data_IF_946112830051
#
_entry.id   IF_946112830051
#
_cell.length_a   1.000
_cell.length_b   1.000
_cell.length_c   1.000
_cell.angle_alpha   90.00
_cell.angle_beta   90.00
_cell.angle_gamma   90.00
#
_symmetry.space_group_name_H-M   'P 1'
#
loop_
_entity.id
_entity.type
_entity.pdbx_description
1 polymer ?
#
# COMPACT_ATOMS: atom_id res chain seq x y z
N UNK A 1 -47.50 -40.88 -45.68
CA UNK A 1 -47.16 -40.86 -44.55
C UNK A 1 -46.27 -41.79 -43.92
N UNK A 2 -45.64 -43.14 -44.78
CA UNK A 2 -44.53 -43.79 -44.18
C UNK A 2 -43.01 -42.87 -43.49
N UNK A 3 -43.02 -41.98 -44.22
CA UNK A 3 -41.53 -41.24 -44.40
C UNK A 3 -42.03 -40.39 -43.22
N UNK A 4 -42.89 -39.83 -42.78
CA UNK A 4 -42.71 -39.21 -41.15
C UNK A 4 -42.74 -39.74 -40.43
N UNK A 5 -43.02 -41.20 -40.35
CA UNK A 5 -43.00 -42.14 -39.16
C UNK A 5 -41.90 -42.63 -38.93
N UNK A 6 -40.79 -42.63 -40.59
CA UNK A 6 -39.85 -43.17 -39.94
C UNK A 6 -38.78 -42.24 -39.68
N UNK A 7 -38.80 -40.82 -39.72
CA UNK A 7 -38.60 -39.79 -39.00
C UNK A 7 -38.66 -39.58 -37.83
N UNK A 8 -39.60 -39.71 -37.68
CA UNK A 8 -39.48 -39.84 -35.34
C UNK A 8 -39.66 -40.96 -35.39
N UNK A 9 -39.28 -41.94 -35.99
CA UNK A 9 -38.09 -42.88 -34.84
C UNK A 9 -36.95 -42.71 -35.05
N UNK A 10 -36.30 -42.04 -36.35
CA UNK A 10 -34.95 -41.75 -36.09
C UNK A 10 -34.85 -40.76 -35.41
N UNK A 11 -35.92 -39.97 -35.11
CA UNK A 11 -35.59 -38.57 -33.52
C UNK A 11 -35.54 -39.28 -33.12
N UNK A 12 -37.02 -40.17 -32.07
CA UNK A 12 -36.93 -41.07 -31.27
C UNK A 12 -35.59 -41.27 -30.86
N UNK A 13 -34.64 -42.88 -31.89
CA UNK A 13 -33.53 -43.10 -31.72
C UNK A 13 -32.43 -42.20 -31.06
N UNK A 14 -32.19 -41.29 -31.75
CA UNK A 14 -31.44 -40.36 -31.58
C UNK A 14 -31.38 -39.49 -30.57
N UNK A 15 -32.54 -39.16 -29.95
CA UNK A 15 -32.98 -38.62 -28.57
C UNK A 15 -32.78 -39.78 -27.32
N UNK A 16 -32.58 -40.83 -27.77
CA UNK A 16 -32.85 -42.20 -26.87
C UNK A 16 -31.31 -42.36 -26.71
N UNK A 17 -30.48 -42.08 -27.31
CA UNK A 17 -29.01 -42.50 -27.23
C UNK A 17 -28.45 -41.34 -25.99
N UNK A 18 -27.83 -42.16 -25.04
CA UNK A 18 -27.54 -41.00 -23.94
C UNK A 18 -26.46 -40.20 -24.30
N UNK A 19 -26.69 -39.02 -24.09
CA UNK A 19 -26.08 -38.03 -24.66
C UNK A 19 -24.27 -37.77 -23.83
N UNK A 20 -23.19 -37.91 -25.42
CA UNK A 20 -22.33 -37.61 -24.57
C UNK A 20 -21.91 -36.13 -24.24
N UNK A 21 -21.18 -35.94 -23.01
CA UNK A 21 -20.85 -34.65 -22.56
C UNK A 21 -20.73 -33.61 -22.98
N UNK A 22 -22.30 -32.48 -23.36
CA UNK A 22 -21.83 -31.63 -24.67
C UNK A 22 -21.18 -30.36 -24.28
N UNK A 23 -20.52 -30.07 -25.62
CA UNK A 23 -19.42 -29.15 -25.47
C UNK A 23 -19.50 -28.00 -24.28
N UNK A 24 -20.64 -27.75 -24.29
CA UNK A 24 -21.04 -26.63 -23.47
C UNK A 24 -20.82 -26.81 -22.08
N UNK A 25 -20.90 -28.02 -21.44
CA UNK A 25 -20.91 -28.54 -20.08
C UNK A 25 -19.04 -28.10 -19.96
N UNK A 26 -17.98 -28.74 -20.73
CA UNK A 26 -17.09 -28.32 -20.38
C UNK A 26 -16.65 -26.44 -20.57
N UNK A 27 -17.41 -26.15 -21.76
CA UNK A 27 -17.44 -24.29 -21.38
C UNK A 27 -17.52 -24.16 -20.06
N UNK A 28 -18.97 -24.70 -19.43
CA UNK A 28 -19.21 -24.27 -18.01
C UNK A 28 -18.00 -24.63 -17.24
N UNK A 29 -17.94 -25.47 -17.00
CA UNK A 29 -16.89 -26.22 -16.36
C UNK A 29 -15.18 -25.68 -16.32
N UNK A 30 -14.91 -24.46 -17.45
CA UNK A 30 -13.83 -24.30 -17.86
C UNK A 30 -13.71 -22.63 -17.45
N UNK A 31 -14.97 -22.23 -17.42
CA UNK A 31 -15.57 -20.57 -16.87
C UNK A 31 -15.69 -20.53 -15.11
N UNK A 32 -16.14 -21.59 -14.74
CA UNK A 32 -16.04 -21.81 -13.54
C UNK A 32 -14.78 -21.79 -12.61
N UNK A 33 -14.14 -22.69 -13.33
CA UNK A 33 -12.61 -23.29 -12.65
C UNK A 33 -11.98 -21.60 -13.11
N UNK A 34 -11.88 -20.53 -13.76
CA UNK A 34 -11.60 -19.18 -14.49
C UNK A 34 -11.83 -18.20 -13.09
N UNK A 35 -13.00 -18.38 -13.04
CA UNK A 35 -13.88 -17.14 -12.56
C UNK A 35 -13.57 -17.52 -10.50
N UNK A 36 -13.67 -18.86 -10.21
CA UNK A 36 -13.11 -19.32 -9.03
C UNK A 36 -11.30 -18.68 -9.18
N UNK A 37 -10.50 -19.13 -9.65
CA UNK A 37 -8.97 -18.24 -9.48
C UNK A 37 -8.63 -17.03 -9.85
N UNK A 38 -9.74 -16.40 -10.39
CA UNK A 38 -9.85 -14.87 -10.22
C UNK A 38 -10.08 -14.50 -8.60
N UNK A 39 -10.99 -14.95 -7.91
CA UNK A 39 -11.49 -14.41 -7.03
C UNK A 39 -11.04 -14.98 -5.89
N UNK A 40 -9.72 -16.15 -6.20
CA UNK A 40 -8.73 -16.38 -5.14
C UNK A 40 -7.50 -15.10 -5.52
N UNK A 41 -7.28 -15.21 -6.66
CA UNK A 41 -5.96 -14.23 -7.05
C UNK A 41 -6.41 -12.96 -6.60
N UNK A 42 -7.39 -12.80 -6.42
CA UNK A 42 -8.23 -10.84 -5.95
C UNK A 42 -8.01 -11.08 -4.64
N UNK A 43 -8.08 -12.15 -3.78
CA UNK A 43 -8.22 -12.36 -2.59
C UNK A 43 -7.07 -12.37 -2.32
N UNK A 44 -5.76 -13.06 -2.48
CA UNK A 44 -4.89 -13.39 -1.48
C UNK A 44 -3.69 -12.19 -1.74
N UNK A 45 -4.46 -10.96 -3.33
CA UNK A 45 -3.62 -9.91 -3.53
C UNK A 45 -4.03 -8.98 -2.02
N UNK A 46 -5.63 -8.86 -2.11
CA UNK A 46 -6.17 -7.99 -1.25
C UNK A 46 -5.36 -8.59 0.61
N UNK A 47 -5.10 -9.63 0.68
CA UNK A 47 -4.30 -10.11 1.99
C UNK A 47 -2.99 -9.88 1.87
N UNK A 48 -2.53 -9.50 0.59
CA UNK A 48 -0.98 -9.03 1.02
C UNK A 48 -0.60 -7.77 0.67
N UNK A 49 -1.54 -6.73 0.38
CA UNK A 49 -1.91 -5.28 0.48
C UNK A 49 -2.25 -5.20 2.22
N UNK A 50 -3.24 -5.86 2.34
CA UNK A 50 -3.61 -5.96 3.89
C UNK A 50 -2.13 -5.85 5.04
N UNK A 51 -1.37 -7.22 5.04
CA UNK A 51 -0.47 -7.73 5.04
C UNK A 51 0.58 -5.95 5.95
N UNK A 52 0.69 -6.16 4.23
CA UNK A 52 1.94 -4.62 4.11
C UNK A 52 1.23 -3.66 4.82
N UNK A 53 0.17 -2.85 4.89
CA UNK A 53 -0.38 -2.13 5.64
C UNK A 53 -0.36 -2.07 7.04
N UNK A 54 -0.54 -3.54 7.47
CA UNK A 54 -0.43 -3.63 9.09
C UNK A 54 0.99 -3.39 9.32
N UNK A 55 1.87 -4.34 8.56
CA UNK A 55 3.40 -3.88 8.78
C UNK A 55 4.23 -2.61 8.57
N UNK A 56 3.36 -1.75 7.54
CA UNK A 56 3.71 -0.17 7.63
C UNK A 56 2.94 0.12 9.28
N UNK A 57 2.23 0.09 9.62
CA UNK A 57 1.08 0.67 10.60
C UNK A 57 2.16 0.70 12.20
N UNK A 58 2.62 -0.78 11.60
CA UNK A 58 3.24 -1.34 13.30
C UNK A 58 5.22 -0.49 13.07
N UNK A 59 5.38 -0.65 12.20
CA UNK A 59 6.99 0.17 11.87
C UNK A 59 6.67 1.65 12.54
N UNK A 60 5.41 2.13 12.10
CA UNK A 60 5.56 3.39 12.24
C UNK A 60 5.34 3.85 13.61
N UNK A 61 4.02 2.59 14.47
CA UNK A 61 3.79 2.76 15.67
C UNK A 61 5.09 2.70 16.54
N UNK A 62 5.85 1.57 16.15
CA UNK A 62 7.09 1.09 16.94
C UNK A 62 8.23 2.46 16.79
N UNK A 63 8.71 3.22 15.77
CA UNK A 63 9.18 3.98 15.62
C UNK A 63 8.65 5.35 16.32
N UNK A 64 7.37 5.31 16.69
CA UNK A 64 6.76 6.51 17.74
C UNK A 64 6.70 6.41 19.32
N UNK A 65 6.70 4.79 19.40
CA UNK A 65 7.29 4.40 21.05
C UNK A 65 8.65 4.75 21.00
N UNK A 66 10.05 4.39 20.73
CA UNK A 66 10.59 4.78 20.31
C UNK A 66 11.14 5.96 20.86
N UNK A 67 10.87 6.62 19.77
CA UNK A 67 10.82 8.47 19.96
C UNK A 67 10.26 9.18 21.60
N UNK A 68 8.89 8.54 21.98
CA UNK A 68 8.67 9.26 23.34
C UNK A 68 9.15 8.47 24.35
N UNK A 69 10.33 6.88 24.05
CA UNK A 69 10.66 6.41 25.27
C UNK A 69 11.94 7.40 24.93
N UNK A 70 12.92 7.62 24.03
CA UNK A 70 13.50 8.90 24.27
C UNK A 70 13.87 9.60 24.81
N UNK A 71 12.78 10.57 24.38
CA UNK A 71 12.18 12.13 25.20
C UNK A 71 12.35 11.63 26.78
N UNK A 72 11.03 10.70 27.02
CA UNK A 72 11.23 10.21 28.32
C UNK A 72 12.32 9.73 29.37
N UNK A 73 12.87 9.33 28.48
CA UNK A 73 14.64 9.09 28.94
C UNK A 73 15.41 10.04 29.04
N UNK A 74 15.82 11.16 28.41
CA UNK A 74 16.19 12.29 28.22
C UNK A 74 15.79 13.06 29.26
N UNK A 75 14.36 13.71 29.76
CA UNK A 75 13.81 14.32 30.46
C UNK A 75 13.76 13.70 31.92
N UNK A 76 14.10 12.38 32.01
CA UNK A 76 14.38 11.77 33.16
C UNK A 76 15.99 11.60 33.84
N UNK A 77 16.61 12.33 32.67
CA UNK A 77 18.43 12.38 33.00
C UNK A 77 18.28 13.96 33.30
N UNK A 78 17.75 15.00 32.98
CA UNK A 78 17.99 16.31 32.82
C UNK A 78 17.30 16.70 34.29
N UNK A 79 16.09 16.12 35.20
CA UNK A 79 15.12 16.43 35.83
C UNK A 79 14.41 17.78 35.22
N UNK A 80 14.04 17.65 33.91
CA UNK A 80 13.22 18.64 33.71
C UNK A 80 12.26 18.32 32.85
N UNK A 81 11.33 18.15 33.52
CA UNK A 81 9.57 17.71 33.09
C UNK A 81 8.67 18.62 33.44
N UNK A 82 8.08 19.42 32.80
CA UNK A 82 7.12 19.88 33.11
C UNK A 82 5.55 19.51 32.91
N UNK A 83 4.52 19.85 33.97
CA UNK A 83 3.23 19.27 33.79
C UNK A 83 2.81 19.55 32.27
N UNK A 84 3.29 20.21 30.98
CA UNK A 84 2.78 20.50 30.23
C UNK A 84 3.96 18.98 28.77
N UNK A 85 4.42 18.75 29.47
CA UNK A 85 5.76 17.34 29.05
C UNK A 85 4.58 16.16 29.30
N UNK A 86 4.13 16.07 30.86
CA UNK A 86 3.69 14.90 31.30
C UNK A 86 2.32 14.66 30.72
N UNK A 87 1.40 15.95 29.64
CA UNK A 87 0.31 16.15 29.46
C UNK A 87 0.44 15.54 28.23
N UNK A 88 1.24 15.95 27.62
CA UNK A 88 1.50 15.66 26.01
C UNK A 88 1.87 14.68 25.77
N UNK A 89 2.59 13.87 26.58
CA UNK A 89 3.01 12.33 26.19
C UNK A 89 1.84 11.64 26.91
N UNK A 90 1.33 11.32 27.83
CA UNK A 90 -0.33 11.34 28.10
C UNK A 90 -1.14 11.17 26.71
N UNK A 91 -1.12 12.70 26.02
CA UNK A 91 -2.00 12.70 24.71
C UNK A 91 -1.83 11.70 23.98
N UNK A 92 -0.11 11.48 23.37
CA UNK A 92 0.23 10.53 23.04
C UNK A 92 0.51 9.06 23.00
N UNK A 93 0.36 8.90 24.44
CA UNK A 93 0.29 7.29 24.48
C UNK A 93 -1.38 7.27 24.26
N UNK A 94 -2.33 7.68 24.33
CA UNK A 94 -4.07 7.92 23.88
C UNK A 94 -3.96 7.77 23.01
N UNK A 95 -3.11 8.52 22.21
CA UNK A 95 -3.41 8.57 20.04
C UNK A 95 -2.67 6.67 19.75
N UNK A 96 -1.30 6.49 19.98
CA UNK A 96 -0.67 5.46 19.99
C UNK A 96 -1.54 4.14 20.32
N UNK A 97 -2.03 4.29 21.30
CA UNK A 97 -3.87 2.96 21.61
C UNK A 97 -4.23 2.93 20.53
N UNK A 98 -4.96 4.05 20.76
CA UNK A 98 -6.22 4.20 19.59
C UNK A 98 -5.92 3.91 18.37
N UNK A 99 -4.62 4.00 18.14
CA UNK A 99 -4.06 3.87 16.67
C UNK A 99 -3.47 2.14 16.39
N UNK A 100 -3.41 1.59 17.68
CA UNK A 100 -2.89 0.04 17.76
C UNK A 100 -4.14 -0.61 18.15
N UNK A 101 -5.45 -0.14 18.12
CA UNK A 101 -6.55 -1.32 18.59
C UNK A 101 -7.51 -1.09 17.10
N UNK A 102 -7.24 0.09 16.50
CA UNK A 102 -7.66 0.18 14.93
C UNK A 102 -6.91 0.78 13.90
N UNK A 103 -5.80 0.21 13.33
CA UNK A 103 -5.70 0.87 12.33
C UNK A 103 -6.33 1.87 11.35
N UNK A 104 -6.27 3.47 11.79
CA UNK A 104 -7.40 3.96 11.18
C UNK A 104 -7.40 4.51 9.36
N UNK A 105 -6.01 4.35 9.03
CA UNK A 105 -5.80 4.02 7.46
C UNK A 105 -6.13 3.15 7.03
N UNK A 106 -6.23 2.19 7.47
CA UNK A 106 -7.28 1.02 6.61
C UNK A 106 -8.39 1.32 6.35
N UNK A 107 -8.64 0.72 5.12
CA UNK A 107 -9.97 0.74 4.41
C UNK A 107 -10.67 -0.36 3.19
N UNK A 108 -11.20 -1.16 3.61
CA UNK A 108 -11.48 -2.66 2.87
C UNK A 108 -12.83 -2.10 2.17
N UNK A 109 -13.04 -2.23 0.94
CA UNK A 109 -13.90 -2.28 -0.18
C UNK A 109 -13.92 -3.25 -1.07
N UNK A 110 -15.24 -3.01 -1.15
CA UNK A 110 -15.85 -3.78 -2.36
C UNK A 110 -15.82 -3.39 -3.83
N UNK A 111 -15.24 -3.41 -4.79
CA UNK A 111 -15.67 -3.28 -5.81
C UNK A 111 -17.25 -3.53 -6.95
N UNK A 112 -17.88 -2.67 -6.33
CA UNK A 112 -19.33 -2.58 -6.94
C UNK A 112 -19.55 -2.25 -7.93
N UNK A 113 -19.22 -2.75 -8.88
CA UNK A 113 -19.41 -2.65 -10.67
C UNK A 113 -20.58 -3.32 -10.81
N UNK A 114 -21.59 -2.86 -11.27
CA UNK A 114 -23.52 -2.95 -11.35
C UNK A 114 -23.17 -4.00 -12.62
N UNK A 115 -22.29 -3.99 -13.87
CA UNK A 115 -22.23 -5.49 -14.64
C UNK A 115 -21.37 -6.64 -13.98
N UNK A 116 -21.05 -6.42 -13.22
CA UNK A 116 -19.82 -7.38 -12.81
C UNK A 116 -21.10 -8.77 -11.64
N UNK A 117 -21.01 -9.77 -11.82
CA UNK A 117 -21.67 -11.07 -11.15
C UNK A 117 -20.79 -11.20 -9.95
N UNK A 118 -19.78 -10.57 -10.06
CA UNK A 118 -18.62 -10.92 -8.84
C UNK A 118 -18.42 -9.74 -8.60
N UNK A 119 -17.88 -9.61 -7.18
CA UNK A 119 -17.75 -8.05 -6.53
C UNK A 119 -16.38 -8.79 -6.14
N UNK A 120 -15.26 -7.74 -6.39
CA UNK A 120 -13.72 -7.77 -6.03
C UNK A 120 -13.91 -7.21 -4.81
N UNK A 121 -12.62 -7.92 -3.71
CA UNK A 121 -12.51 -7.01 -2.40
C UNK A 121 -11.03 -6.49 -3.03
N UNK A 122 -11.21 -5.13 -2.40
CA UNK A 122 -9.69 -3.96 -2.36
C UNK A 122 -9.38 -3.37 -0.91
N UNK A 123 -8.08 -3.47 -0.74
CA UNK A 123 -7.57 -2.71 -0.01
C UNK A 123 -6.76 -1.12 0.00
N UNK A 124 -7.33 -0.24 0.41
CA UNK A 124 -6.85 0.81 0.60
C UNK A 124 -6.35 1.67 1.79
N UNK A 125 -5.14 2.26 1.24
CA UNK A 125 -4.70 3.64 2.50
C UNK A 125 -5.07 4.43 2.29
N UNK A 126 -6.12 5.38 3.36
CA UNK A 126 -6.78 6.41 3.60
C UNK A 126 -6.01 7.59 3.11
N UNK A 127 -4.91 7.64 4.15
CA UNK A 127 -3.70 8.15 4.35
C UNK A 127 -3.18 8.86 2.23
N UNK A 128 -3.21 7.75 1.68
CA UNK A 128 -3.16 8.79 0.00
C UNK A 128 -3.68 9.85 -0.13
N UNK A 129 -5.30 9.34 0.03
CA UNK A 129 -6.11 10.74 -0.61
C UNK A 129 -6.19 12.07 -0.73
N UNK A 130 -4.95 12.13 0.39
CA UNK A 130 -4.59 13.92 0.46
C UNK A 130 -4.01 15.04 -0.27
N UNK A 131 -3.01 14.06 -1.11
CA UNK A 131 -1.82 14.64 -1.64
C UNK A 131 -1.79 14.79 -3.42
N UNK A 132 -3.63 15.01 -3.87
CA UNK A 132 -3.47 15.43 -4.88
C UNK A 132 -4.79 16.77 -5.15
N UNK A 133 -4.19 17.93 -4.43
CA UNK A 133 -4.81 19.08 -4.67
C UNK A 133 -3.61 19.69 -5.99
N UNK A 134 -4.65 19.61 -6.68
CA UNK A 134 -4.44 20.53 -7.99
C UNK A 134 -3.54 21.65 -7.88
N UNK A 135 -2.60 21.75 -8.68
CA UNK A 135 -1.91 22.50 -9.52
C UNK A 135 -2.15 22.84 -10.83
N UNK A 136 -3.18 24.07 -11.58
CA UNK A 136 -2.52 24.58 -12.68
C UNK A 136 -1.91 24.35 -13.38
N UNK A 137 -1.85 23.81 -14.45
CA UNK A 137 -0.57 23.83 -15.12
C UNK A 137 -0.85 25.05 -16.16
N UNK A 138 0.05 25.92 -15.55
CA UNK A 138 0.12 26.91 -17.12
C UNK A 138 1.34 26.66 -17.52
N UNK A 139 1.31 26.90 -19.10
CA UNK A 139 2.78 26.21 -19.97
C UNK A 139 3.43 28.03 -19.71
N UNK A 140 4.89 27.78 -19.23
CA UNK A 140 5.87 28.54 -19.28
C UNK A 140 6.38 28.30 -20.46
N UNK A 141 6.36 29.00 -21.50
CA UNK A 141 7.41 28.80 -22.93
C UNK A 141 8.53 29.73 -22.26
N UNK A 142 9.56 29.42 -22.06
CA UNK A 142 10.82 29.90 -21.81
C UNK A 142 11.85 29.77 -23.02
N UNK A 143 12.45 30.70 -23.89
CA UNK A 143 13.35 30.40 -24.51
C UNK A 143 14.40 30.22 -24.40
N UNK A 144 15.10 28.82 -25.10
CA UNK A 144 16.44 28.39 -24.72
C UNK A 144 17.41 29.45 -25.05
N UNK A 145 18.45 29.76 -24.29
CA UNK A 145 19.22 29.78 -24.18
C UNK A 145 20.27 29.44 -23.34
N UNK A 146 21.71 28.97 -24.14
CA UNK A 146 23.08 27.98 -23.39
C UNK A 146 23.81 28.62 -22.87
N UNK A 147 24.32 28.51 -21.78
CA UNK A 147 25.38 28.79 -20.93
C UNK A 147 25.62 27.97 -19.87
N UNK A 148 26.62 26.74 -20.39
CA UNK A 148 27.60 26.37 -19.83
C UNK A 148 28.10 26.52 -18.80
N UNK A 149 28.60 26.26 -17.41
CA UNK A 149 29.52 26.95 -16.39
C UNK A 149 29.34 25.87 -15.00
N UNK A 150 30.60 24.96 -14.96
CA UNK A 150 30.58 24.61 -13.98
C UNK A 150 30.22 24.26 -12.33
N UNK A 151 29.91 23.11 -12.39
CA UNK A 151 29.73 22.65 -10.77
C UNK A 151 30.86 22.09 -9.99
N UNK A 152 31.39 22.93 -9.18
CA UNK A 152 32.34 23.31 -8.01
C UNK A 152 32.35 23.70 -7.17
N UNK A 153 30.97 24.19 -6.42
CA UNK A 153 30.69 25.07 -5.74
C UNK A 153 29.40 24.58 -4.58
N UNK A 154 29.76 25.07 -3.98
CA UNK A 154 28.20 25.18 -2.73
C UNK A 154 27.69 23.46 -2.13
N UNK A 155 29.05 22.67 -1.90
CA UNK A 155 28.80 21.65 -0.61
C UNK A 155 28.96 22.18 0.68
N UNK A 156 28.06 22.40 1.23
CA UNK A 156 28.76 22.73 3.36
C UNK A 156 29.31 24.19 3.43
N UNK A 157 28.60 24.83 3.30
CA UNK A 157 28.68 25.44 5.33
C UNK A 157 27.79 25.17 6.32
N UNK A 158 28.15 24.79 7.17
CA UNK A 158 27.22 25.34 8.54
C UNK A 158 27.61 23.40 9.64
N UNK A 159 29.09 23.97 10.06
CA UNK A 159 28.70 23.97 11.89
C UNK A 159 30.12 24.42 12.24
N UNK A 160 29.62 25.00 13.38
CA UNK A 160 31.29 26.25 14.31
C UNK A 160 31.40 24.62 15.26
N UNK A 161 33.15 25.31 15.42
CA UNK A 161 33.61 25.26 16.47
C UNK A 161 33.61 23.90 17.39
N UNK A 162 34.79 23.67 17.24
CA UNK A 162 35.84 22.98 18.34
C UNK A 162 37.22 23.30 18.08
N UNK A 163 37.80 23.59 18.68
CA UNK A 163 38.72 23.44 19.72
C UNK A 163 40.01 23.29 19.77
N UNK A 164 41.09 24.26 20.09
CA UNK A 164 42.17 23.49 20.34
C UNK A 164 41.96 21.86 21.18
N UNK A 165 43.05 21.16 21.52
CA UNK A 165 44.72 21.29 20.84
C UNK A 165 45.30 20.28 20.10
N UNK A 166 46.52 19.70 19.61
CA UNK A 166 48.20 20.08 19.92
C UNK A 166 48.80 20.26 18.72
N UNK A 167 50.10 20.47 19.26
CA UNK A 167 51.26 20.51 18.41
C UNK A 167 51.83 19.25 17.56
N UNK A 168 52.61 19.49 16.40
CA UNK A 168 53.76 18.94 15.58
C UNK A 168 55.17 19.59 15.81
N UNK A 169 56.17 19.12 16.39
CA UNK A 169 57.56 19.49 16.05
C UNK A 169 58.00 18.53 17.10
N UNK A 170 59.03 17.36 16.38
CA UNK A 170 60.24 17.44 15.43
C UNK A 170 61.76 17.97 16.95
N UNK A 171 62.43 17.21 17.42
CA UNK A 171 64.01 17.18 18.08
C UNK A 171 64.17 16.45 17.10
N UNK A 172 65.59 16.97 15.96
CA UNK A 172 66.77 15.97 15.56
C UNK A 172 67.95 15.81 16.04
N UNK A 173 68.88 15.24 16.32
CA UNK A 173 69.83 14.68 15.92
C UNK A 173 70.20 13.66 15.35
#
# INVERSE_FOLDING_TARGET
MNNISQEHVLIRRDLSKETPKHPFFNRIDTWERESINKIQAAAETARADLRHLLDRTKNDLNLSVEKLTTELNSCQQSDDFTENDLKRWTEQLKELRKNLEIPSAISIVNEDDIESSIRLIRVYDKQQKQQVIQRPFTPVIRPVENRIHNIKDLICINNEKFGEIDGKANLSE
#
